data_IF_727694278716
#
_entry.id   IF_727694278716
#
_cell.length_a   1.000
_cell.length_b   1.000
_cell.length_c   1.000
_cell.angle_alpha   90.00
_cell.angle_beta   90.00
_cell.angle_gamma   90.00
#
_symmetry.space_group_name_H-M   'P 1'
#
loop_
_entity.id
_entity.type
_entity.pdbx_description
1 polymer ?
#
# COMPACT_ATOMS: atom_id res chain seq x y z
N UNK A 1 6.96 -1.87 -14.16
CA UNK A 1 7.02 -1.64 -12.59
C UNK A 1 7.88 -1.64 -11.91
N UNK A 2 9.26 -2.43 -12.56
CA UNK A 2 10.56 -2.79 -11.69
C UNK A 2 11.12 -1.76 -11.55
N UNK A 3 11.34 -0.37 -12.91
CA UNK A 3 11.52 0.65 -12.74
C UNK A 3 10.86 1.78 -12.08
N UNK A 4 10.07 1.60 -11.45
CA UNK A 4 9.21 2.64 -10.94
C UNK A 4 8.42 2.17 -9.19
N UNK A 5 8.57 1.17 -8.65
CA UNK A 5 8.49 0.38 -7.46
C UNK A 5 9.34 -0.60 -7.19
N UNK A 6 10.78 -0.74 -8.24
CA UNK A 6 11.74 -1.57 -7.36
C UNK A 6 12.62 -0.89 -6.12
N UNK A 7 13.14 -1.99 -5.65
CA UNK A 7 14.66 -1.30 -4.47
C UNK A 7 15.39 -0.15 -5.33
N UNK A 8 14.93 1.11 -4.97
CA UNK A 8 15.64 1.87 -5.55
C UNK A 8 14.55 3.43 -5.98
N UNK A 9 13.53 2.90 -6.31
CA UNK A 9 12.15 3.71 -6.93
C UNK A 9 12.18 5.28 -6.35
N UNK A 10 12.83 5.15 -4.92
CA UNK A 10 12.44 6.44 -3.81
C UNK A 10 10.46 6.91 -3.95
N UNK A 11 10.75 8.31 -3.81
CA UNK A 11 9.59 8.86 -3.76
C UNK A 11 8.43 8.55 -4.81
N UNK A 12 8.90 8.39 -6.31
CA UNK A 12 8.36 7.78 -7.29
C UNK A 12 7.22 6.45 -6.94
N UNK A 13 8.21 5.92 -6.41
CA UNK A 13 7.47 4.37 -5.92
C UNK A 13 6.35 4.57 -4.95
N UNK A 14 6.40 5.78 -4.00
CA UNK A 14 5.61 5.69 -3.26
C UNK A 14 4.42 6.38 -3.57
N UNK A 15 4.41 7.40 -5.02
CA UNK A 15 3.02 7.97 -5.02
C UNK A 15 2.32 6.85 -6.36
N UNK A 16 3.54 6.29 -7.06
CA UNK A 16 3.04 5.04 -7.42
C UNK A 16 1.82 4.12 -7.32
N UNK A 17 2.46 3.67 -5.32
CA UNK A 17 1.74 2.61 -4.79
C UNK A 17 0.57 3.21 -4.41
N UNK A 18 0.69 4.39 -4.07
CA UNK A 18 -0.29 5.01 -3.24
C UNK A 18 -1.43 5.14 -4.11
N UNK A 19 -1.62 6.26 -5.13
CA UNK A 19 -2.48 6.22 -6.55
C UNK A 19 -3.47 4.78 -6.74
N UNK A 20 -2.47 3.93 -7.25
CA UNK A 20 -2.81 2.39 -7.40
C UNK A 20 -3.74 2.08 -6.15
N UNK A 21 -3.15 2.07 -4.66
CA UNK A 21 -3.98 1.46 -3.69
C UNK A 21 -5.43 2.64 -3.94
N UNK A 22 -5.62 3.56 -4.21
CA UNK A 22 -6.10 4.78 -3.94
C UNK A 22 -7.34 4.74 -4.74
N UNK A 23 -7.15 4.34 -6.14
CA UNK A 23 -8.18 3.72 -7.04
C UNK A 23 -8.77 2.89 -7.83
N UNK A 24 -8.22 1.88 -6.39
CA UNK A 24 -9.15 0.39 -6.41
C UNK A 24 -10.30 0.32 -5.70
N UNK A 25 -11.50 -0.16 -5.58
CA UNK A 25 -12.49 -0.44 -5.69
C UNK A 25 -12.59 -2.23 -5.16
N UNK A 26 -12.85 -1.80 -3.88
CA UNK A 26 -12.99 -3.50 -3.23
C UNK A 26 -12.30 -3.94 -1.98
N UNK A 27 -12.74 -5.48 -1.02
CA UNK A 27 -12.45 -5.17 -0.04
C UNK A 27 -11.17 -5.44 0.37
N UNK A 28 -10.32 -5.17 1.12
CA UNK A 28 -8.97 -5.39 1.36
C UNK A 28 -8.43 -6.47 1.19
N UNK A 29 -9.02 -7.69 1.31
CA UNK A 29 -8.12 -8.72 0.68
C UNK A 29 -8.01 -8.69 -1.02
N UNK A 30 -8.89 -8.05 -1.82
CA UNK A 30 -8.57 -7.92 -3.15
C UNK A 30 -7.72 -7.53 -3.10
N UNK A 31 -6.85 -6.63 -2.28
CA UNK A 31 -5.37 -6.02 -2.44
C UNK A 31 -4.33 -7.19 -2.30
N UNK A 32 -4.74 -8.31 -1.49
CA UNK A 32 -3.27 -9.31 -1.48
C UNK A 32 -3.00 -9.68 -2.38
N UNK A 33 -3.85 -10.45 -3.51
CA UNK A 33 -3.12 -11.02 -4.92
C UNK A 33 -2.31 -9.95 -5.52
N UNK A 34 -2.37 -8.78 -5.60
CA UNK A 34 -1.76 -7.91 -6.05
C UNK A 34 -0.34 -7.28 -5.43
N UNK A 35 -0.14 -7.40 -4.20
CA UNK A 35 0.83 -7.12 -3.41
C UNK A 35 1.51 -8.45 -3.55
N UNK A 36 0.91 -9.69 -3.88
CA UNK A 36 1.91 -10.72 -4.37
C UNK A 36 2.24 -10.56 -5.13
N UNK A 37 1.64 -10.25 -6.24
CA UNK A 37 2.56 -9.70 -8.11
C UNK A 37 3.30 -8.88 -7.56
N UNK A 38 3.07 -7.56 -7.39
CA UNK A 38 4.09 -6.93 -6.85
C UNK A 38 5.52 -6.83 -6.07
N UNK A 39 5.56 -7.75 -5.26
CA UNK A 39 6.44 -8.87 -4.29
C UNK A 39 7.25 -9.67 -5.20
N UNK A 40 6.61 -10.73 -6.25
CA UNK A 40 7.11 -11.36 -7.61
C UNK A 40 8.02 -10.52 -8.30
N UNK A 41 7.26 -9.39 -9.01
CA UNK A 41 8.40 -8.52 -9.30
C UNK A 41 9.15 -7.26 -8.66
N UNK A 42 9.47 -7.75 -7.72
CA UNK A 42 10.42 -7.35 -7.11
C UNK A 42 10.20 -5.93 -6.52
N UNK A 43 9.05 -5.20 -6.40
CA UNK A 43 8.93 -4.19 -5.52
C UNK A 43 9.09 -3.85 -4.06
N UNK A 44 9.33 -2.92 -3.45
CA UNK A 44 10.14 -3.31 -1.86
C UNK A 44 8.74 -2.88 -1.07
N UNK A 45 9.18 -4.26 -0.32
CA UNK A 45 7.74 -3.86 0.69
C UNK A 45 7.67 -2.96 1.64
N UNK A 46 8.34 -2.06 2.08
CA UNK A 46 7.94 -0.78 1.99
C UNK A 46 6.58 -0.42 1.13
N UNK A 47 6.92 -0.22 -0.23
CA UNK A 47 5.63 0.42 -1.63
C UNK A 47 4.86 -0.92 -1.16
N UNK A 48 5.03 -1.89 -1.02
CA UNK A 48 3.86 -3.08 -0.98
C UNK A 48 2.95 -2.73 0.10
N UNK A 49 4.03 -2.51 1.37
CA UNK A 49 2.66 -2.00 3.00
C UNK A 49 2.28 -0.50 2.72
N UNK A 50 2.55 0.18 1.96
CA UNK A 50 1.49 1.78 1.12
C UNK A 50 1.32 1.60 0.64
N UNK A 51 1.04 0.15 -0.64
CA UNK A 51 -0.17 0.38 -1.55
C UNK A 51 -1.35 -0.21 -0.83
N UNK A 52 -1.03 -1.71 0.01
CA UNK A 52 -2.14 -2.03 0.92
C UNK A 52 -2.61 -1.08 2.22
N UNK A 53 -1.88 -0.15 2.89
CA UNK A 53 -2.18 1.34 3.77
C UNK A 53 -3.04 1.69 2.43
N UNK A 54 -2.84 2.19 1.86
CA UNK A 54 -3.88 3.22 0.83
C UNK A 54 -5.08 2.42 0.18
N UNK A 55 -5.05 1.31 -0.14
CA UNK A 55 -5.56 0.67 -0.55
C UNK A 55 -7.23 0.68 0.46
N UNK A 56 -6.71 0.27 2.06
CA UNK A 56 -7.10 0.12 3.31
C UNK A 56 -8.50 1.73 3.12
N UNK A 57 -8.04 3.15 3.07
CA UNK A 57 -8.15 3.89 3.17
C UNK A 57 -8.42 5.23 2.84
N UNK A 58 -8.11 4.66 1.59
CA UNK A 58 -8.22 6.01 0.40
C UNK A 58 -8.86 6.07 -0.68
N UNK A 59 -10.11 5.14 -0.78
CA UNK A 59 -10.94 4.60 -1.73
C UNK A 59 -11.69 6.05 -2.13
N UNK A 60 -11.55 6.30 -3.34
CA UNK A 60 -12.44 7.02 -4.09
C UNK A 60 -13.96 7.40 -3.63
N UNK A 61 -14.91 6.05 -3.61
CA UNK A 61 -16.41 6.61 -3.09
C UNK A 61 -16.41 6.60 -1.43
N UNK A 62 -15.84 6.55 -0.64
CA UNK A 62 -15.60 6.52 0.92
C UNK A 62 -15.68 8.05 1.09
N UNK A 63 -14.43 8.63 0.50
CA UNK A 63 -13.62 9.67 0.32
C UNK A 63 -14.95 10.88 0.11
N UNK A 64 -15.74 10.74 -1.06
CA UNK A 64 -16.80 11.18 -1.43
C UNK A 64 -17.80 11.33 -0.31
N UNK A 65 -18.07 9.88 -0.03
CA UNK A 65 -19.27 10.27 1.07
C UNK A 65 -19.15 10.81 2.54
N UNK A 66 -17.82 10.53 2.78
CA UNK A 66 -17.21 11.51 4.50
C UNK A 66 -17.27 12.40 3.86
N UNK A 67 -17.11 12.97 2.93
CA UNK A 67 -16.70 14.79 2.64
C UNK A 67 -18.31 15.23 2.32
N UNK A 68 -19.46 14.43 1.89
CA UNK A 68 -20.61 14.99 2.00
C UNK A 68 -21.52 14.81 3.30
N UNK A 69 -20.92 14.17 4.34
CA UNK A 69 -21.40 13.82 5.38
C UNK A 69 -21.32 14.46 6.26
N UNK A 70 -19.79 14.45 6.51
CA UNK A 70 -18.90 15.19 7.75
C UNK A 70 -18.08 16.42 7.16
N UNK A 71 -18.07 16.58 5.92
CA UNK A 71 -17.42 17.98 5.17
C UNK A 71 -16.02 17.88 4.83
N UNK A 72 -15.61 18.70 3.70
CA UNK A 72 -14.69 18.45 3.14
C UNK A 72 -13.28 18.93 4.25
N UNK A 73 -13.26 19.88 5.14
CA UNK A 73 -12.17 20.19 6.05
C UNK A 73 -11.79 18.97 7.06
N UNK A 74 -12.85 18.02 7.33
CA UNK A 74 -12.67 16.82 8.51
C UNK A 74 -12.35 15.63 7.55
N UNK A 75 -12.47 15.18 6.12
CA UNK A 75 -12.21 14.43 5.27
C UNK A 75 -10.34 14.87 4.44
N UNK A 76 -10.16 15.86 4.53
CA UNK A 76 -9.02 16.60 4.39
C UNK A 76 -7.83 16.12 5.62
N UNK A 77 -7.90 16.94 6.07
CA UNK A 77 -7.66 16.03 8.03
C UNK A 77 -7.54 14.90 8.23
N UNK A 78 -8.40 14.23 8.06
CA UNK A 78 -8.38 12.64 8.16
C UNK A 78 -7.46 12.06 6.75
N UNK A 79 -7.68 12.39 5.98
CA UNK A 79 -6.83 11.45 4.99
C UNK A 79 -5.46 12.06 5.07
N UNK A 80 -5.14 13.50 5.37
CA UNK A 80 -3.93 13.91 5.56
C UNK A 80 -2.88 12.77 6.77
N UNK A 81 -3.75 12.86 8.15
CA UNK A 81 -3.66 11.75 9.29
C UNK A 81 -3.11 10.09 8.60
N UNK A 82 -4.27 9.74 7.77
CA UNK A 82 -4.03 8.62 6.99
C UNK A 82 -2.79 8.68 6.46
N UNK A 83 -2.54 9.42 5.37
CA UNK A 83 -1.24 8.80 5.01
C UNK A 83 0.07 8.75 5.48
N UNK A 84 0.16 9.74 6.85
CA UNK A 84 1.26 9.40 7.61
C UNK A 84 1.04 8.77 8.65
N UNK A 85 0.50 8.04 8.74
CA UNK A 85 0.15 6.96 9.66
C UNK A 85 0.35 5.43 8.68
N UNK A 86 -0.10 5.90 7.57
CA UNK A 86 0.35 4.74 6.63
C UNK A 86 1.98 4.41 6.58
N UNK A 87 2.76 5.63 6.04
CA UNK A 87 3.95 5.63 6.01
C UNK A 87 4.81 5.20 7.53
N UNK A 88 3.85 5.81 8.05
CA UNK A 88 5.02 5.26 9.63
C UNK A 88 4.73 3.72 9.82
N UNK A 89 3.83 3.25 9.65
CA UNK A 89 3.08 1.38 9.86
C UNK A 89 4.49 1.33 8.47
N UNK A 90 4.36 1.70 7.45
CA UNK A 90 4.87 1.25 6.27
C UNK A 90 6.56 1.24 6.68
N UNK A 91 6.89 2.25 7.25
CA UNK A 91 8.41 2.50 7.88
C UNK A 91 8.56 1.54 8.98
N UNK A 92 7.98 1.18 10.11
CA UNK A 92 7.90 0.39 11.53
C UNK A 92 8.10 -1.04 10.56
N UNK A 93 7.10 -2.00 9.89
CA UNK A 93 6.94 -2.83 9.23
C UNK A 93 8.20 -3.42 8.48
N UNK A 94 9.00 -2.47 7.74
CA UNK A 94 9.97 -2.92 7.35
C UNK A 94 11.33 -2.72 7.44
N UNK A 95 11.03 -2.21 9.50
CA UNK A 95 12.48 -2.62 10.01
C UNK A 95 12.35 -3.36 10.73
N UNK A 96 10.77 -3.86 11.69
CA UNK A 96 10.80 -4.69 12.04
C UNK A 96 10.93 -6.22 11.32
N UNK A 97 10.34 -6.73 10.13
CA UNK A 97 11.02 -7.49 9.31
C UNK A 97 11.99 -7.61 9.42
N UNK A 98 12.74 -9.14 9.97
CA UNK A 98 14.34 -9.39 9.51
C UNK A 98 14.35 -9.55 7.89
N UNK A 99 15.64 -10.33 7.42
CA UNK A 99 15.53 -11.07 6.41
C UNK A 99 15.34 -11.82 6.12
N UNK A 100 15.36 -13.11 7.45
CA UNK A 100 14.16 -14.13 6.84
C UNK A 100 13.36 -13.98 6.82
N UNK A 101 12.40 -12.99 6.97
CA UNK A 101 11.00 -13.57 7.24
C UNK A 101 10.36 -12.38 6.09
N UNK A 102 11.55 -11.41 5.28
CA UNK A 102 11.33 -11.05 3.90
C UNK A 102 11.51 -12.21 3.08
N UNK A 103 12.42 -13.12 2.79
CA UNK A 103 12.86 -14.27 2.49
C UNK A 103 11.18 -15.06 2.55
N UNK A 104 10.91 -15.57 2.91
CA UNK A 104 10.25 -16.17 4.00
C UNK A 104 8.34 -15.51 3.13
N UNK A 105 7.62 -14.40 3.34
CA UNK A 105 7.29 -13.77 2.70
C UNK A 105 7.60 -14.10 1.27
N UNK A 106 8.15 -13.70 0.77
CA UNK A 106 8.94 -14.15 -1.27
C UNK A 106 8.27 -15.18 -1.39
N UNK A 107 9.13 -16.01 -0.57
CA UNK A 107 8.80 -17.80 -0.96
C UNK A 107 7.46 -18.06 -1.36
N UNK A 108 6.60 -17.66 0.24
CA UNK A 108 5.20 -18.04 -0.01
C UNK A 108 4.52 -17.49 -1.06
N UNK A 109 4.60 -16.27 -1.40
CA UNK A 109 4.24 -15.56 -2.56
C UNK A 109 4.90 -16.63 -3.69
N UNK A 110 5.19 -16.84 -3.90
CA UNK A 110 5.71 -17.69 -5.01
C UNK A 110 5.36 -18.93 -5.59
N UNK A 111 4.37 -19.92 -4.18
CA UNK A 111 3.96 -21.00 -3.78
C UNK A 111 2.30 -20.78 -4.20
N UNK A 112 1.82 -19.68 -4.17
CA UNK A 112 0.39 -19.00 -4.55
C UNK A 112 0.00 -19.00 -5.84
N UNK A 113 0.90 -19.62 -6.85
CA UNK A 113 0.45 -19.77 -8.16
C UNK A 113 1.36 -21.15 -8.30
N UNK A 114 1.32 -21.98 -8.15
CA UNK A 114 1.33 -23.26 -7.58
C UNK A 114 0.18 -24.53 -7.52
#
# INVERSE_FOLDING_TARGET
MMKYTGKGSGLKGLLISFVLGSAAAGPLYAAFPIATVMMKKGSSLFNIFVFIGAWSTTKIPMLTFEAASLGLPFTLLRLSLSIVGILVIAAVLSKALTKEDQEEMRQLSEKQDS
#
